data_IF_280371492958
#
_entry.id   IF_280371492958
#
_cell.length_a   1.000
_cell.length_b   1.000
_cell.length_c   1.000
_cell.angle_alpha   90.00
_cell.angle_beta   90.00
_cell.angle_gamma   90.00
#
_symmetry.space_group_name_H-M   'P 1'
#
loop_
_entity.id
_entity.type
_entity.pdbx_description
1 polymer ?
#
# COMPACT_ATOMS: atom_id res chain seq x y z
N UNK A 1 -9.18 1.65 -30.36
CA UNK A 1 -9.17 1.68 -29.54
C UNK A 1 -8.52 2.79 -28.93
N UNK A 2 -8.51 3.48 -27.55
CA UNK A 2 -7.65 4.88 -27.23
C UNK A 2 -7.19 4.26 -26.29
N UNK A 3 -5.27 4.58 -26.76
CA UNK A 3 -4.42 4.29 -26.17
C UNK A 3 -4.36 4.39 -24.49
N UNK A 4 -4.45 3.01 -23.91
CA UNK A 4 -3.91 3.31 -22.69
C UNK A 4 -3.14 4.01 -21.86
N UNK A 5 -3.25 4.58 -20.78
CA UNK A 5 -1.97 5.33 -20.45
C UNK A 5 -1.66 4.18 -19.62
N UNK A 6 0.19 4.41 -19.86
CA UNK A 6 1.05 3.99 -19.20
C UNK A 6 1.90 4.21 -17.81
N UNK A 7 2.35 3.39 -17.13
CA UNK A 7 2.92 3.71 -15.66
C UNK A 7 4.09 2.93 -15.40
N UNK A 8 4.81 3.30 -14.23
CA UNK A 8 6.13 2.83 -14.25
C UNK A 8 5.54 2.76 -12.26
N UNK A 9 5.80 1.08 -12.03
CA UNK A 9 5.87 1.38 -10.45
C UNK A 9 6.76 1.34 -9.56
N UNK A 10 7.52 2.12 -9.13
CA UNK A 10 8.64 1.87 -8.43
C UNK A 10 8.48 1.54 -6.68
N UNK A 11 9.55 0.79 -5.87
CA UNK A 11 9.32 -0.07 -4.90
C UNK A 11 7.70 -0.77 -4.59
N UNK A 12 7.44 -1.44 -6.01
CA UNK A 12 6.53 -1.92 -6.29
C UNK A 12 5.96 -3.03 -5.17
N UNK A 13 6.57 -3.70 -4.00
CA UNK A 13 6.05 -4.49 -3.18
C UNK A 13 5.77 -5.81 -4.23
N UNK A 14 4.34 -6.28 -3.14
CA UNK A 14 3.29 -7.21 -4.43
C UNK A 14 2.96 -6.94 -4.90
N UNK A 15 2.52 -5.03 -5.40
CA UNK A 15 1.89 -4.91 -6.67
C UNK A 15 0.45 -4.22 -6.02
N UNK A 16 0.12 -3.68 -4.56
CA UNK A 16 -1.02 -3.16 -4.08
C UNK A 16 -1.06 -1.85 -5.14
N UNK A 17 -0.65 -1.33 -5.28
CA UNK A 17 -0.66 -0.05 -6.23
C UNK A 17 -0.97 -0.02 -7.58
N UNK A 18 -0.22 -1.04 -8.23
CA UNK A 18 -0.50 -1.45 -9.56
C UNK A 18 -1.55 -2.31 -9.80
N UNK A 19 -2.28 -3.21 -8.13
CA UNK A 19 -3.37 -3.47 -8.88
C UNK A 19 -4.98 -2.31 -8.89
N UNK A 20 -4.37 -1.21 -8.15
CA UNK A 20 -5.50 -0.22 -8.59
C UNK A 20 -5.68 0.58 -9.50
N UNK A 21 -4.18 0.75 -10.35
CA UNK A 21 -4.26 1.24 -11.30
C UNK A 21 -5.04 0.63 -12.75
N UNK A 22 -4.32 -0.80 -12.80
CA UNK A 22 -4.75 -1.34 -13.34
C UNK A 22 -6.42 -1.66 -13.56
N UNK A 23 -7.26 -1.84 -12.30
CA UNK A 23 -8.71 -1.64 -12.40
C UNK A 23 -9.01 -0.22 -12.82
N UNK A 24 -8.31 0.69 -12.63
CA UNK A 24 -8.71 1.95 -13.61
C UNK A 24 -8.44 2.19 -15.00
N UNK A 25 -7.99 1.02 -15.49
CA UNK A 25 -7.68 0.83 -16.92
C UNK A 25 -6.23 1.09 -17.34
N UNK A 26 -5.67 1.27 -16.39
CA UNK A 26 -3.47 2.19 -16.96
C UNK A 26 -3.39 0.35 -17.72
N UNK A 27 -2.02 1.07 -18.25
CA UNK A 27 -0.89 -0.39 -18.25
C UNK A 27 0.28 -0.14 -17.29
N UNK A 28 0.41 -1.25 -16.70
CA UNK A 28 1.81 -1.29 -15.72
C UNK A 28 3.12 -1.74 -16.98
N UNK A 29 3.85 -0.67 -17.32
CA UNK A 29 4.50 -1.18 -17.73
C UNK A 29 5.69 -1.41 -17.77
N UNK A 30 6.85 -1.23 -16.92
CA UNK A 30 7.64 -1.68 -16.04
C UNK A 30 7.08 -1.75 -14.45
N UNK A 31 7.65 -2.37 -13.34
CA UNK A 31 7.90 -2.48 -12.28
C UNK A 31 9.22 -2.66 -11.93
N UNK A 32 9.67 -1.93 -10.91
CA UNK A 32 10.94 -2.04 -9.71
C UNK A 32 10.65 -2.99 -8.67
N UNK A 33 11.35 -3.85 -8.33
CA UNK A 33 11.30 -4.31 -6.38
C UNK A 33 12.61 -5.42 -6.70
N UNK A 34 13.45 -5.23 -5.64
CA UNK A 34 14.90 -6.01 -4.94
C UNK A 34 14.62 -7.47 -4.62
N UNK A 35 13.61 -7.58 -3.92
CA UNK A 35 13.35 -8.48 -3.25
C UNK A 35 12.73 -9.59 -3.86
N UNK A 36 13.05 -10.70 -4.30
CA UNK A 36 12.98 -11.77 -5.07
C UNK A 36 11.68 -12.96 -4.53
N UNK A 37 11.23 -13.09 -3.67
CA UNK A 37 10.24 -13.51 -3.21
C UNK A 37 9.21 -12.72 -3.28
N UNK A 38 9.38 -11.52 -3.13
CA UNK A 38 8.14 -10.15 -3.60
C UNK A 38 8.11 -9.78 -5.14
N UNK A 39 9.04 -10.57 -5.61
CA UNK A 39 8.81 -10.38 -7.65
C UNK A 39 8.39 -11.77 -7.97
N UNK A 40 8.27 -12.44 -7.21
CA UNK A 40 7.32 -14.13 -7.26
C UNK A 40 5.89 -13.84 -7.20
N UNK A 41 5.37 -13.14 -6.18
CA UNK A 41 4.34 -12.54 -5.82
C UNK A 41 3.69 -11.20 -7.13
N UNK A 42 4.59 -10.58 -7.27
CA UNK A 42 3.97 -9.41 -8.38
C UNK A 42 4.26 -9.97 -10.04
N UNK A 43 4.87 -10.83 -10.12
CA UNK A 43 5.05 -11.14 -11.22
C UNK A 43 4.30 -12.47 -11.93
N UNK A 44 3.30 -13.01 -11.04
CA UNK A 44 2.33 -13.58 -10.78
C UNK A 44 1.27 -12.93 -10.98
N UNK A 45 0.31 -12.22 -10.47
CA UNK A 45 -0.49 -11.31 -10.29
C UNK A 45 -0.14 -10.09 -11.51
N UNK A 46 0.85 -9.80 -11.78
CA UNK A 46 0.76 -8.93 -13.09
C UNK A 46 1.78 -9.38 -14.20
N UNK A 47 1.17 -10.77 -15.07
CA UNK A 47 1.95 -11.10 -16.16
C UNK A 47 2.95 -10.03 -17.28
N UNK A 48 2.16 -9.41 -17.85
CA UNK A 48 1.70 -8.35 -18.58
C UNK A 48 2.87 -7.05 -18.10
N UNK A 49 3.58 -6.78 -17.19
CA UNK A 49 4.61 -6.17 -16.64
C UNK A 49 5.78 -6.86 -16.82
N UNK A 50 6.78 -6.26 -17.38
CA UNK A 50 8.47 -5.86 -17.32
C UNK A 50 8.64 -5.48 -15.66
N UNK A 51 9.48 -6.90 -14.70
CA UNK A 51 9.89 -6.70 -13.69
C UNK A 51 11.00 -7.05 -13.49
N UNK A 52 11.93 -5.77 -12.61
CA UNK A 52 12.90 -5.57 -12.18
C UNK A 52 13.17 -5.97 -10.97
N UNK A 53 14.35 -7.45 -10.87
CA UNK A 53 14.11 -7.96 -9.86
C UNK A 53 15.50 -7.74 -9.10
N UNK A 54 15.84 -6.61 -9.03
CA UNK A 54 17.14 -5.79 -8.98
C UNK A 54 16.98 -4.23 -7.72
N UNK A 55 18.11 -4.13 -6.73
CA UNK A 55 18.60 -3.02 -6.21
C UNK A 55 17.81 -1.85 -7.44
N UNK A 56 17.19 -0.68 -7.28
CA UNK A 56 16.39 0.44 -7.63
C UNK A 56 17.67 0.97 -8.24
N UNK A 57 19.18 1.24 -7.58
CA UNK A 57 20.48 1.58 -7.98
C UNK A 57 20.91 1.03 -8.55
N UNK A 58 20.78 -0.21 -9.43
CA UNK A 58 21.17 -0.76 -10.00
C UNK A 58 20.67 -0.88 -11.68
N UNK A 59 19.23 -0.34 -11.42
CA UNK A 59 18.43 -0.69 -12.65
C UNK A 59 18.17 0.62 -13.16
N UNK A 60 18.81 1.57 -12.23
CA UNK A 60 18.81 3.43 -12.79
C UNK A 60 19.83 3.84 -13.78
N UNK A 61 20.98 2.54 -13.46
CA UNK A 61 22.33 2.89 -14.47
C UNK A 61 21.73 1.44 -15.46
N UNK A 62 21.28 0.75 -15.35
CA UNK A 62 21.00 -0.14 -16.22
C UNK A 62 19.48 0.24 -17.52
N UNK A 63 19.06 0.76 -17.02
CA UNK A 63 18.07 0.92 -17.53
C UNK A 63 17.72 2.02 -18.25
N UNK A 64 16.96 2.25 -19.10
CA UNK A 64 16.91 3.82 -19.88
C UNK A 64 15.37 3.05 -20.00
N UNK A 65 14.72 4.41 -18.65
CA UNK A 65 13.50 3.87 -18.79
C UNK A 65 12.52 4.78 -19.36
N UNK A 66 13.00 5.62 -20.43
CA UNK A 66 11.88 6.62 -20.99
C UNK A 66 11.49 6.01 -22.00
N UNK A 67 12.52 4.66 -22.49
CA UNK A 67 11.51 3.61 -23.78
C UNK A 67 10.50 3.15 -23.59
N UNK A 68 10.04 3.49 -22.57
CA UNK A 68 8.83 2.98 -21.46
C UNK A 68 7.62 4.15 -21.87
N UNK A 69 8.10 5.26 -22.41
CA UNK A 69 7.12 6.17 -22.85
C UNK A 69 5.65 6.36 -21.65
N UNK A 70 6.33 6.40 -20.60
CA UNK A 70 5.27 6.19 -19.41
C UNK A 70 4.62 7.64 -19.68
N UNK A 71 2.89 7.94 -18.91
CA UNK A 71 2.36 8.93 -18.64
C UNK A 71 2.50 8.96 -17.55
N UNK A 72 2.75 8.14 -16.43
CA UNK A 72 2.59 7.86 -15.02
C UNK A 72 3.74 7.38 -14.23
N UNK A 73 4.51 7.60 -13.03
CA UNK A 73 4.99 7.30 -12.11
C UNK A 73 4.63 7.25 -10.82
N UNK A 74 4.18 5.69 -10.75
CA UNK A 74 4.23 5.80 -9.12
C UNK A 74 5.20 5.08 -8.10
N UNK A 75 4.63 4.99 -6.93
CA UNK A 75 5.66 4.22 -6.18
C UNK A 75 6.02 4.77 -4.48
N UNK A 76 6.38 4.23 -3.64
CA UNK A 76 6.32 4.29 -2.07
C UNK A 76 7.93 3.83 -2.23
N UNK A 77 9.14 4.91 -1.78
CA UNK A 77 10.18 4.76 -1.41
C UNK A 77 10.22 4.69 0.17
N UNK A 78 10.48 3.52 0.98
CA UNK A 78 11.10 3.75 2.40
C UNK A 78 11.79 4.59 3.00
N UNK A 79 10.56 4.74 4.02
CA UNK A 79 11.59 5.89 4.95
C UNK A 79 12.72 5.28 5.89
N UNK A 80 13.22 4.48 5.86
CA UNK A 80 14.30 3.25 6.45
C UNK A 80 15.53 4.45 6.83
N UNK A 81 15.68 5.57 5.84
CA UNK A 81 16.98 6.32 5.77
C UNK A 81 16.70 7.38 6.81
N UNK A 82 15.98 7.58 7.39
CA UNK A 82 15.32 8.81 8.27
C UNK A 82 15.39 8.47 9.87
N UNK A 83 16.05 7.51 10.47
CA UNK A 83 16.24 7.29 11.99
C UNK A 83 16.72 8.23 12.31
N UNK A 84 17.03 8.81 13.49
CA UNK A 84 17.40 9.56 14.33
C UNK A 84 18.50 9.28 15.05
N UNK A 85 19.36 8.52 14.44
CA UNK A 85 20.70 8.03 14.68
C UNK A 85 22.09 9.18 14.16
N UNK A 86 21.51 9.78 13.53
CA UNK A 86 22.46 10.79 12.54
C UNK A 86 22.62 12.43 12.56
N UNK A 87 21.47 12.83 13.02
CA UNK A 87 21.59 14.26 13.06
C UNK A 87 22.81 14.97 13.01
N UNK A 88 23.97 14.72 13.03
CA UNK A 88 25.43 15.95 13.15
C UNK A 88 25.92 15.78 11.68
N UNK A 89 25.27 15.79 10.92
CA UNK A 89 26.60 15.95 9.41
C UNK A 89 25.73 16.62 8.57
N UNK A 90 25.67 17.86 8.67
CA UNK A 90 24.60 19.03 7.57
C UNK A 90 25.64 19.57 6.63
N UNK A 91 26.69 19.07 5.85
CA UNK A 91 26.90 19.53 4.82
C UNK A 91 26.85 19.18 3.08
N UNK A 92 25.83 18.08 2.70
CA UNK A 92 25.61 17.81 1.52
C UNK A 92 24.40 18.09 1.46
N UNK A 93 24.15 18.37 -0.44
CA UNK A 93 22.64 18.25 -0.71
C UNK A 93 21.86 17.11 0.02
N UNK A 94 20.40 17.58 -0.72
CA UNK A 94 19.57 15.90 0.01
C UNK A 94 19.92 14.91 -0.75
N UNK A 95 20.35 15.14 -2.25
CA UNK A 95 20.42 13.58 -2.91
C UNK A 95 21.81 13.13 -2.30
N UNK A 96 22.67 13.70 -1.89
CA UNK A 96 23.96 12.91 -1.31
C UNK A 96 23.62 13.05 -0.08
N UNK A 97 22.45 12.91 0.63
CA UNK A 97 22.50 12.37 2.23
C UNK A 97 22.69 10.78 2.01
N UNK A 98 23.53 10.20 2.37
CA UNK A 98 23.25 8.63 2.38
C UNK A 98 21.22 8.07 2.97
N UNK A 99 20.81 8.73 3.52
CA UNK A 99 19.70 8.18 4.84
C UNK A 99 18.54 9.18 3.13
N UNK A 100 18.66 9.51 2.15
CA UNK A 100 17.91 9.74 1.85
C UNK A 100 17.98 8.96 -0.39
N UNK A 101 19.06 8.06 -0.04
CA UNK A 101 19.36 7.17 -1.17
C UNK A 101 18.19 6.60 -1.93
N UNK A 102 17.36 6.03 -1.23
CA UNK A 102 16.30 4.99 -2.05
C UNK A 102 15.37 6.53 -2.70
N UNK A 103 15.18 7.60 -2.17
CA UNK A 103 14.57 8.44 -2.74
C UNK A 103 14.84 9.15 -4.23
N UNK A 104 16.48 9.46 -3.90
CA UNK A 104 17.26 10.04 -4.92
C UNK A 104 17.05 8.94 -6.26
N UNK A 105 16.83 7.76 -6.48
CA UNK A 105 16.93 6.62 -7.46
C UNK A 105 15.36 7.45 -7.91
N UNK A 106 14.41 7.45 -6.95
CA UNK A 106 12.57 7.04 -8.07
C UNK A 106 13.08 9.11 -8.52
N UNK A 107 13.45 9.98 -8.12
CA UNK A 107 14.03 11.13 -8.25
C UNK A 107 14.38 11.09 -9.82
N UNK A 108 15.61 10.46 -9.85
CA UNK A 108 16.49 10.39 -11.36
C UNK A 108 15.37 9.19 -12.20
N UNK A 109 14.85 8.38 -11.75
CA UNK A 109 14.08 7.82 -13.31
C UNK A 109 12.56 8.82 -13.21
N UNK A 110 12.22 9.89 -12.88
CA UNK A 110 11.01 10.59 -13.09
C UNK A 110 11.71 11.93 -13.84
N UNK A 111 13.35 12.21 -13.59
CA UNK A 111 14.33 12.60 -14.53
C UNK A 111 13.86 12.08 -15.79
N UNK A 112 14.85 10.52 -15.93
CA UNK A 112 14.38 10.44 -17.26
C UNK A 112 13.25 9.93 -17.93
N UNK A 113 12.12 9.53 -17.29
CA UNK A 113 10.93 9.57 -17.80
C UNK A 113 10.52 10.51 -18.68
N UNK A 114 10.07 11.68 -17.50
CA UNK A 114 9.48 12.92 -17.42
C UNK A 114 7.93 12.96 -17.80
N UNK A 115 7.40 11.89 -16.82
CA UNK A 115 6.21 11.43 -16.66
C UNK A 115 5.00 12.98 -16.74
N UNK A 116 3.99 12.63 -16.80
CA UNK A 116 2.81 13.46 -16.87
C UNK A 116 2.73 14.17 -15.32
N UNK A 117 2.48 12.87 -15.05
CA UNK A 117 2.35 12.71 -13.13
C UNK A 117 3.16 11.66 -12.56
N UNK A 118 3.47 12.20 -11.52
CA UNK A 118 3.83 10.86 -10.41
C UNK A 118 3.39 10.87 -9.03
N UNK A 119 3.13 9.76 -8.69
CA UNK A 119 2.43 9.80 -6.86
C UNK A 119 3.64 9.02 -6.45
N UNK A 120 4.16 9.75 -5.32
CA UNK A 120 4.65 9.21 -4.17
C UNK A 120 3.86 8.81 -3.08
N UNK A 121 3.57 7.86 -2.32
CA UNK A 121 2.95 7.34 -1.01
C UNK A 121 4.15 6.99 0.11
N UNK A 122 3.91 7.91 1.41
CA UNK A 122 4.79 7.72 2.15
C UNK A 122 4.17 7.46 3.99
N UNK A 123 4.50 6.90 4.50
CA UNK A 123 3.97 7.31 6.26
C UNK A 123 3.88 9.08 6.59
N UNK A 124 3.18 9.45 7.04
CA UNK A 124 2.54 10.58 7.73
C UNK A 124 3.76 11.29 8.30
N UNK A 125 4.54 10.26 9.42
CA UNK A 125 5.85 10.83 9.49
C UNK A 125 6.61 11.67 8.62
N UNK A 126 6.59 11.54 7.33
CA UNK A 126 7.66 12.09 6.30
C UNK A 126 7.64 13.98 6.74
N UNK A 127 6.28 14.69 6.93
CA UNK A 127 5.72 15.65 6.79
C UNK A 127 6.69 16.57 8.11
N UNK A 128 6.83 15.64 8.94
CA UNK A 128 7.34 16.57 10.26
C UNK A 128 8.81 15.77 10.25
N UNK A 129 9.71 14.57 9.56
CA UNK A 129 10.86 14.66 9.72
C UNK A 129 11.63 15.71 9.77
N UNK A 130 12.57 15.76 10.65
CA UNK A 130 13.77 16.86 10.84
C UNK A 130 13.19 18.00 10.85
N UNK A 131 12.16 18.08 11.63
CA UNK A 131 11.12 19.99 11.53
C UNK A 131 10.45 20.25 10.46
N UNK A 132 9.71 19.07 9.29
CA UNK A 132 10.03 18.83 8.08
C UNK A 132 10.84 19.37 6.62
N UNK A 133 12.43 19.80 6.87
CA UNK A 133 12.77 19.79 6.58
C UNK A 133 13.51 18.79 4.91
N UNK A 134 13.26 17.44 5.50
CA UNK A 134 12.77 16.67 4.74
C UNK A 134 12.36 16.61 3.17
N UNK A 135 10.39 17.34 3.88
CA UNK A 135 9.14 17.25 2.69
C UNK A 135 9.71 18.49 2.28
N UNK A 136 10.10 19.39 2.84
CA UNK A 136 10.89 20.62 1.58
C UNK A 136 11.73 20.10 1.26
N UNK A 137 12.58 19.78 1.31
CA UNK A 137 13.66 19.43 0.41
C UNK A 137 13.02 18.31 -1.01
N UNK A 138 12.38 18.04 -0.71
CA UNK A 138 11.47 16.90 -1.56
C UNK A 138 10.73 18.07 -2.79
N UNK A 139 10.01 18.63 -1.92
CA UNK A 139 9.38 20.04 -2.78
C UNK A 139 10.39 20.52 -3.81
N UNK A 140 11.15 21.26 -3.10
CA UNK A 140 12.24 22.02 -3.87
C UNK A 140 12.60 21.28 -4.99
N UNK A 141 13.29 19.88 -4.66
CA UNK A 141 14.02 19.28 -5.57
C UNK A 141 13.12 19.16 -6.84
N UNK A 142 11.75 18.90 -6.83
CA UNK A 142 11.03 19.03 -8.14
C UNK A 142 10.39 19.89 -8.42
N UNK A 143 10.16 20.68 -7.91
CA UNK A 143 9.32 22.44 -8.28
C UNK A 143 10.80 22.89 -8.83
N UNK A 144 12.23 22.29 -8.81
CA UNK A 144 13.27 23.05 -9.82
C UNK A 144 13.68 22.94 -11.06
N UNK A 145 13.02 23.85 -12.02
CA UNK A 145 13.27 23.78 -13.62
C UNK A 145 14.47 23.20 -13.94
N UNK A 146 15.59 23.56 -13.31
CA UNK A 146 17.05 23.35 -13.89
C UNK A 146 17.05 21.68 -13.46
N UNK A 147 16.45 21.49 -13.36
CA UNK A 147 16.18 19.48 -13.00
C UNK A 147 15.77 19.03 -13.81
N UNK A 148 14.68 19.67 -14.92
CA UNK A 148 13.83 19.17 -15.75
C UNK A 148 13.82 19.92 -17.21
N UNK A 149 15.29 20.90 -17.64
CA UNK A 149 15.40 21.19 -18.63
C UNK A 149 14.23 22.98 -19.10
N UNK A 150 13.98 23.23 -17.74
CA UNK A 150 13.05 24.00 -18.15
C UNK A 150 11.73 24.42 -17.82
N UNK A 151 11.20 22.99 -17.33
CA UNK A 151 10.10 22.37 -17.30
C UNK A 151 10.24 22.04 -15.35
N UNK A 152 8.86 22.14 -14.85
CA UNK A 152 8.61 22.08 -13.58
C UNK A 152 7.29 20.74 -13.06
N UNK A 153 7.65 20.41 -12.00
CA UNK A 153 6.55 19.35 -11.57
C UNK A 153 5.82 20.42 -10.22
N UNK A 154 4.98 21.02 -10.98
CA UNK A 154 3.68 21.74 -9.62
C UNK A 154 3.64 20.43 -8.35
N UNK A 155 3.46 20.81 -7.29
CA UNK A 155 3.04 19.66 -6.68
C UNK A 155 2.40 19.64 -4.77
N UNK A 156 1.48 19.16 -5.11
CA UNK A 156 0.60 18.79 -4.26
C UNK A 156 0.67 17.55 -2.99
N UNK A 157 0.26 17.93 -2.11
CA UNK A 157 0.37 16.41 -0.98
C UNK A 157 -1.06 16.84 -0.16
N UNK A 158 -1.63 15.15 -0.10
CA UNK A 158 -2.63 14.90 0.87
C UNK A 158 -2.63 13.89 1.94
N UNK A 159 -3.05 14.08 3.47
CA UNK A 159 -2.90 13.07 4.33
C UNK A 159 -4.00 12.14 4.02
N UNK A 160 -4.41 11.04 3.45
CA UNK A 160 -5.46 10.10 3.52
C UNK A 160 -5.49 9.06 4.35
N UNK A 161 -6.96 8.82 4.56
CA UNK A 161 -7.07 8.06 5.60
C UNK A 161 -7.96 6.74 5.16
N UNK A 162 -7.31 5.33 5.27
CA UNK A 162 -8.01 4.42 3.88
C UNK A 162 -9.68 4.25 4.28
N UNK A 163 -9.79 4.86 5.87
CA UNK A 163 -10.93 5.12 6.44
C UNK A 163 -12.25 5.40 5.25
N UNK A 164 -11.94 7.02 4.82
CA UNK A 164 -12.73 7.74 4.35
C UNK A 164 -12.80 7.21 3.18
N UNK A 165 -12.10 5.78 2.36
CA UNK A 165 -12.51 5.47 1.21
C UNK A 165 -13.05 3.75 1.31
N UNK A 166 -13.72 3.48 2.31
CA UNK A 166 -14.43 2.17 2.97
C UNK A 166 -13.48 0.70 2.72
N UNK A 167 -12.32 1.72 3.54
CA UNK A 167 -11.21 0.37 3.77
C UNK A 167 -11.15 -0.05 5.33
N UNK A 168 -11.61 -1.50 5.59
CA UNK A 168 -11.59 -1.23 7.37
C UNK A 168 -10.45 -1.00 8.30
N UNK A 169 -10.15 0.08 8.22
CA UNK A 169 -8.44 -0.03 8.90
C UNK A 169 -7.91 1.74 8.99
N UNK A 170 -7.44 1.81 10.18
CA UNK A 170 -7.09 3.15 10.46
C UNK A 170 -5.37 3.28 9.80
N UNK A 171 -5.18 3.32 8.61
CA UNK A 171 -4.61 3.97 8.20
C UNK A 171 -4.27 5.11 7.47
N UNK A 172 -2.97 5.78 7.45
CA UNK A 172 -2.63 7.12 7.13
C UNK A 172 -2.07 7.44 6.69
N UNK A 173 -1.69 7.79 5.37
CA UNK A 173 -0.41 7.80 4.52
C UNK A 173 -0.42 9.46 3.72
N UNK A 174 0.80 10.10 3.52
CA UNK A 174 0.59 11.09 2.60
C UNK A 174 0.74 10.26 1.04
N UNK A 175 0.13 10.87 0.52
CA UNK A 175 -0.05 10.80 -1.46
C UNK A 175 0.47 12.19 -1.63
N UNK A 176 2.14 12.47 -2.38
CA UNK A 176 2.65 13.70 -3.03
C UNK A 176 2.84 13.59 -4.55
N UNK A 177 1.74 14.51 -4.94
CA UNK A 177 1.19 13.95 -6.71
C UNK A 177 2.41 15.56 -7.05
N UNK A 178 2.90 15.26 -7.95
CA UNK A 178 3.52 16.01 -9.26
C UNK A 178 3.01 15.79 -10.65
N UNK A 179 2.65 17.08 -10.70
CA UNK A 179 2.12 17.28 -12.08
C UNK A 179 3.10 18.33 -12.96
N UNK A 180 3.37 17.77 -14.07
CA UNK A 180 4.35 18.55 -15.44
C UNK A 180 3.41 19.95 -15.75
N UNK A 181 4.34 21.03 -15.84
CA UNK A 181 4.10 22.31 -16.24
C UNK A 181 2.14 22.84 -15.86
N UNK A 182 1.65 21.87 -14.53
CA UNK A 182 0.25 22.22 -14.46
C UNK A 182 0.05 22.28 -12.99
N UNK A 183 -0.48 23.76 -12.56
CA UNK A 183 -0.82 23.17 -11.03
C UNK A 183 -2.25 22.91 -10.65
N UNK A 184 -2.24 21.44 -10.07
CA UNK A 184 -3.67 20.79 -10.15
C UNK A 184 -5.06 21.46 -8.74
N UNK A 185 -5.75 21.75 -9.00
CA UNK A 185 -6.80 21.71 -7.55
C UNK A 185 -7.37 19.95 -7.40
N UNK A 186 -6.34 19.91 -6.42
CA UNK A 186 -6.86 17.88 -5.75
C UNK A 186 -8.10 18.27 -5.04
N UNK A 187 -8.51 19.47 -4.63
CA UNK A 187 -9.63 19.29 -3.80
C UNK A 187 -10.63 18.83 -4.88
N UNK A 188 -11.00 19.81 -5.86
CA UNK A 188 -11.74 19.71 -6.83
C UNK A 188 -11.92 18.40 -7.67
N UNK A 189 -10.33 17.51 -7.57
CA UNK A 189 -10.76 16.80 -8.75
C UNK A 189 -10.93 15.85 -7.74
N UNK A 190 -10.54 15.82 -6.13
CA UNK A 190 -10.99 14.50 -5.24
C UNK A 190 -12.71 14.24 -5.19
N UNK A 191 -13.40 15.92 -5.06
CA UNK A 191 -14.62 15.96 -5.02
C UNK A 191 -15.41 14.97 -6.29
N UNK A 192 -14.66 15.47 -7.67
CA UNK A 192 -15.13 15.06 -8.72
C UNK A 192 -15.09 13.09 -9.06
N UNK A 193 -14.29 13.07 -8.78
CA UNK A 193 -13.99 11.75 -8.37
C UNK A 193 -15.04 10.70 -7.27
N UNK A 194 -15.35 11.20 -6.39
CA UNK A 194 -15.98 10.63 -5.19
C UNK A 194 -17.04 10.81 -5.76
N UNK A 195 -17.24 11.82 -6.59
CA UNK A 195 -19.05 11.67 -7.05
C UNK A 195 -18.97 10.69 -8.64
N UNK A 196 -18.08 10.59 -9.11
CA UNK A 196 -18.12 9.33 -10.28
C UNK A 196 -18.12 8.56 -10.21
N UNK A 197 -17.23 8.03 -8.54
CA UNK A 197 -17.17 6.82 -8.13
C UNK A 197 -18.26 5.93 -7.31
N UNK A 198 -19.45 6.85 -6.41
CA UNK A 198 -20.16 7.10 -5.86
C UNK A 198 -22.05 6.58 -7.04
N UNK A 199 -21.45 6.79 -8.34
CA UNK A 199 -22.09 6.94 -9.36
C UNK A 199 -22.00 5.37 -9.77
N UNK A 200 -21.04 5.04 -9.85
CA UNK A 200 -20.53 3.97 -10.52
C UNK A 200 -20.27 2.47 -9.67
N UNK A 201 -20.21 3.21 -8.16
CA UNK A 201 -20.53 2.47 -6.96
C UNK A 201 -21.02 3.05 -5.99
N UNK A 202 -22.32 2.86 -5.55
CA UNK A 202 -22.89 3.45 -4.55
C UNK A 202 -22.23 2.94 -3.18
N UNK A 203 -21.77 1.80 -2.61
CA UNK A 203 -21.13 2.03 -1.45
C UNK A 203 -19.61 1.74 -1.57
N UNK A 204 -19.05 2.46 -2.18
CA UNK A 204 -17.53 2.72 -2.71
C UNK A 204 -17.01 3.55 -1.56
N UNK A 205 -17.77 4.19 -0.84
CA UNK A 205 -17.21 4.93 0.64
C UNK A 205 -17.78 4.77 1.75
N UNK A 206 -19.04 3.91 1.76
CA UNK A 206 -19.28 3.14 3.03
C UNK A 206 -18.67 2.93 3.71
N UNK A 207 -18.71 3.19 5.46
CA UNK A 207 -18.15 2.27 6.75
C UNK A 207 -17.86 1.21 6.56
N UNK A 208 -16.70 0.30 6.01
CA UNK A 208 -16.53 -1.10 6.20
C UNK A 208 -16.49 -1.46 7.56
N UNK A 209 -16.49 -2.56 7.92
CA UNK A 209 -16.25 -3.32 9.78
C UNK A 209 -14.87 -4.46 9.13
N UNK A 210 -14.65 -4.70 10.48
CA UNK A 210 -13.49 -5.80 10.20
C UNK A 210 -14.28 -7.08 9.94
N UNK A 211 -15.77 -7.22 10.41
CA UNK A 211 -16.52 -8.42 9.95
C UNK A 211 -16.89 -8.02 8.74
N UNK A 212 -17.34 -6.85 8.22
CA UNK A 212 -17.60 -7.01 6.93
C UNK A 212 -16.68 -7.57 5.28
N UNK A 213 -15.17 -6.89 5.78
CA UNK A 213 -14.24 -7.67 5.36
C UNK A 213 -14.31 -9.19 5.22
N UNK A 214 -13.96 -10.20 7.04
CA UNK A 214 -13.52 -11.54 6.26
C UNK A 214 -15.20 -12.41 6.75
N UNK A 215 -16.59 -12.10 7.07
CA UNK A 215 -17.22 -13.13 7.50
C UNK A 215 -17.43 -13.42 7.04
N UNK A 216 -17.23 -14.32 5.40
CA UNK A 216 -17.62 -14.91 4.38
C UNK A 216 -16.14 -15.90 4.32
N UNK A 217 -15.03 -16.04 5.09
CA UNK A 217 -13.74 -16.53 4.97
C UNK A 217 -13.86 -18.04 5.94
N UNK A 218 -14.48 -19.05 5.28
CA UNK A 218 -14.52 -20.43 5.66
C UNK A 218 -14.49 -21.44 4.66
N UNK A 219 -14.43 -22.79 4.84
CA UNK A 219 -14.11 -24.17 4.18
C UNK A 219 -12.93 -24.02 3.41
N UNK A 220 -11.78 -23.53 3.90
CA UNK A 220 -10.46 -23.55 2.84
C UNK A 220 -9.69 -24.65 3.07
N UNK A 221 -9.52 -25.15 1.57
CA UNK A 221 -8.77 -26.52 2.09
C UNK A 221 -7.41 -26.31 2.58
N UNK A 222 -6.80 -27.37 2.22
CA UNK A 222 -5.18 -27.92 3.60
C UNK A 222 -4.21 -26.62 2.90
N UNK A 223 -4.46 -25.95 1.50
CA UNK A 223 -3.42 -25.03 1.10
C UNK A 223 -3.88 -23.52 1.15
N UNK A 224 -5.24 -23.58 2.03
CA UNK A 224 -5.55 -21.85 2.41
C UNK A 224 -6.66 -21.72 1.09
N UNK A 225 -7.00 -22.31 0.32
CA UNK A 225 -7.68 -21.97 -0.74
C UNK A 225 -9.25 -22.27 -0.57
N UNK A 226 -10.18 -21.65 -1.28
CA UNK A 226 -11.71 -21.26 -0.85
C UNK A 226 -12.30 -21.22 -2.40
N UNK A 227 -12.98 -22.06 -2.45
CA UNK A 227 -13.92 -22.33 -3.47
C UNK A 227 -14.71 -21.83 -3.68
N UNK A 228 -15.87 -20.63 -5.39
CA UNK A 228 -16.92 -20.23 -5.04
C UNK A 228 -17.55 -19.30 -3.66
N UNK A 229 -16.53 -18.63 -3.28
CA UNK A 229 -16.93 -17.84 -2.36
C UNK A 229 -17.80 -16.99 -2.10
N UNK A 230 -18.89 -16.91 -1.97
CA UNK A 230 -20.22 -15.89 -1.88
C UNK A 230 -19.72 -14.32 -1.42
N UNK A 231 -19.89 -13.80 -1.88
CA UNK A 231 -20.15 -12.20 -1.25
C UNK A 231 -21.35 -12.27 -0.56
N UNK A 232 -21.28 -11.52 1.00
CA UNK A 232 -22.17 -11.13 1.88
C UNK A 232 -23.00 -9.96 1.95
N UNK A 233 -21.72 -8.87 1.56
CA UNK A 233 -22.03 -7.52 1.28
C UNK A 233 -21.31 -6.66 -0.08
N UNK A 234 -21.47 -5.55 -0.03
CA UNK A 234 -21.23 -4.53 -1.69
C UNK A 234 -19.46 -5.05 -1.47
N UNK A 235 -18.75 -5.13 0.16
CA UNK A 235 -17.17 -4.70 0.02
C UNK A 235 -16.73 -6.39 -0.20
N UNK A 236 -17.67 -7.24 0.32
CA UNK A 236 -16.78 -8.43 -0.19
C UNK A 236 -16.87 -8.91 -1.69
N UNK A 237 -18.05 -7.93 -2.31
CA UNK A 237 -18.71 -7.93 -4.00
C UNK A 237 -17.60 -7.67 -4.36
N UNK A 238 -17.10 -6.59 -3.89
CA UNK A 238 -15.54 -5.43 -4.65
C UNK A 238 -14.87 -5.90 -5.02
N UNK A 239 -13.90 -6.91 -3.37
CA UNK A 239 -12.81 -8.08 -3.81
C UNK A 239 -13.01 -9.36 -4.31
N UNK A 240 -14.33 -9.42 -4.64
CA UNK A 240 -14.29 -11.13 -5.19
C UNK A 240 -13.60 -11.18 -6.49
N UNK A 241 -13.29 -12.59 -6.11
CA UNK A 241 -12.61 -13.43 -7.63
C UNK A 241 -12.98 -13.52 -8.92
N UNK A 242 -13.22 -12.92 -9.64
CA UNK A 242 -13.22 -13.79 -11.70
C UNK A 242 -12.97 -15.19 -11.57
N UNK A 243 -11.97 -15.69 -11.28
CA UNK A 243 -11.34 -17.24 -11.30
C UNK A 243 -12.40 -18.28 -9.78
N UNK A 244 -13.44 -17.46 -9.02
CA UNK A 244 -13.60 -18.25 -8.03
C UNK A 244 -13.02 -18.95 -7.34
N UNK A 245 -11.67 -18.65 -6.78
CA UNK A 245 -10.73 -19.20 -6.18
C UNK A 245 -10.20 -18.14 -5.14
N UNK A 246 -10.30 -17.74 -3.69
CA UNK A 246 -9.64 -16.76 -2.76
C UNK A 246 -8.61 -17.73 -2.33
N UNK A 247 -7.45 -17.10 -2.33
CA UNK A 247 -6.52 -17.92 -1.84
C UNK A 247 -5.47 -17.03 -0.28
N UNK A 248 -4.84 -18.16 0.04
CA UNK A 248 -4.17 -17.82 1.46
C UNK A 248 -4.82 -17.49 2.62
N UNK A 249 -6.17 -18.28 2.59
CA UNK A 249 -6.93 -18.33 4.03
C UNK A 249 -6.28 -19.65 5.01
N UNK A 250 -4.52 -19.93 4.70
CA UNK A 250 -4.06 -20.46 5.87
C UNK A 250 -4.26 -19.82 7.05
N UNK A 251 -5.02 -20.25 7.98
CA UNK A 251 -4.86 -20.33 9.81
C UNK A 251 -3.44 -20.41 10.14
N UNK A 252 -3.35 -19.23 11.04
CA UNK A 252 -2.03 -19.45 11.54
C UNK A 252 -1.88 -20.07 13.12
N UNK A 253 -1.06 -21.31 12.93
CA UNK A 253 -0.40 -21.96 14.40
C UNK A 253 0.07 -20.74 15.19
N UNK A 254 -0.39 -21.19 16.94
CA UNK A 254 0.27 -20.63 17.94
C UNK A 254 0.37 -21.88 19.18
N UNK A 255 1.40 -21.67 19.42
CA UNK A 255 1.81 -22.87 20.73
C UNK A 255 0.17 -22.37 21.99
N UNK A 256 0.60 -23.35 22.71
CA UNK A 256 -0.49 -23.60 23.85
C UNK A 256 -0.37 -22.13 24.71
N UNK A 257 0.52 -21.50 24.93
CA UNK A 257 0.80 -20.59 25.90
C UNK A 257 -0.17 -19.11 25.20
N UNK A 258 0.37 -18.91 23.89
CA UNK A 258 0.03 -17.86 23.16
C UNK A 258 -1.67 -17.70 23.32
N UNK A 259 -2.08 -18.79 22.57
CA UNK A 259 -3.52 -19.55 22.83
C UNK A 259 -4.63 -19.56 24.00
N UNK A 260 -3.68 -19.73 25.43
CA UNK A 260 -4.18 -19.68 26.24
C UNK A 260 -4.55 -18.16 26.91
N UNK A 261 -3.46 -17.09 26.74
CA UNK A 261 -3.54 -16.01 26.58
C UNK A 261 -4.67 -14.77 25.69
N UNK A 262 -4.38 -15.74 24.66
CA UNK A 262 -5.93 -15.36 23.17
C UNK A 262 -7.30 -15.44 24.12
N UNK A 263 -7.32 -16.36 24.56
CA UNK A 263 -8.84 -16.82 25.51
C UNK A 263 -8.84 -15.92 26.29
N UNK A 264 -7.63 -15.16 27.34
CA UNK A 264 -8.42 -14.20 28.48
C UNK A 264 -8.50 -13.00 28.15
N UNK A 265 -8.44 -12.65 26.59
CA UNK A 265 -8.54 -11.59 26.02
C UNK A 265 -9.78 -10.74 25.41
N UNK A 266 -10.50 -10.07 25.82
CA UNK A 266 -11.80 -10.09 25.03
C UNK A 266 -11.95 -8.46 24.38
N UNK A 267 -12.54 -8.14 23.31
CA UNK A 267 -12.74 -7.54 22.37
C UNK A 267 -12.65 -5.70 23.19
N UNK A 268 -11.72 -5.29 22.72
CA UNK A 268 -11.29 -3.62 23.36
C UNK A 268 -10.00 -3.82 24.17
N UNK A 269 -10.00 -5.62 24.83
CA UNK A 269 -8.97 -6.04 25.88
C UNK A 269 -7.51 -5.84 25.23
N UNK A 270 -6.23 -5.90 25.92
CA UNK A 270 -4.78 -6.30 25.62
C UNK A 270 -3.79 -7.03 26.70
N UNK A 271 -2.83 -7.10 26.44
CA UNK A 271 -1.84 -7.57 27.20
C UNK A 271 -2.08 -7.25 28.71
N UNK A 272 -2.29 -6.31 28.83
CA UNK A 272 -2.78 -5.57 30.08
C UNK A 272 -3.34 -6.05 30.70
N UNK A 273 -4.29 -7.04 30.58
CA UNK A 273 -5.22 -8.17 31.12
C UNK A 273 -4.64 -8.83 31.70
N UNK A 274 -3.40 -9.91 31.09
CA UNK A 274 -2.71 -10.89 31.32
C UNK A 274 -2.33 -10.99 32.66
N UNK A 275 -2.68 -12.12 33.00
CA UNK A 275 -1.92 -12.49 34.63
C UNK A 275 -0.24 -12.91 34.57
N UNK A 276 0.11 -13.22 33.59
CA UNK A 276 1.53 -13.65 33.14
C UNK A 276 2.03 -12.21 33.06
N UNK A 277 3.44 -12.18 33.01
CA UNK A 277 4.49 -10.35 33.17
C UNK A 277 4.27 -10.81 31.42
N UNK A 278 4.02 -10.33 30.43
CA UNK A 278 3.99 -9.86 29.00
C UNK A 278 4.94 -8.73 28.78
N UNK A 279 6.32 -8.89 28.58
CA UNK A 279 7.15 -7.41 27.92
C UNK A 279 6.77 -7.64 26.67
N UNK A 280 6.19 -6.38 26.29
CA UNK A 280 5.52 -5.71 24.85
C UNK A 280 6.18 -3.97 24.19
N UNK A 281 6.49 -4.18 23.63
CA UNK A 281 7.02 -2.78 23.15
C UNK A 281 5.57 -2.24 22.38
N UNK A 282 4.40 -2.59 22.21
CA UNK A 282 3.59 -2.80 21.45
C UNK A 282 2.60 -2.27 21.91
N UNK A 283 1.81 -1.32 22.19
CA UNK A 283 0.15 -1.13 23.65
C UNK A 283 -0.95 -1.72 22.97
N UNK A 284 -1.01 -2.29 21.66
CA UNK A 284 -1.80 -2.94 21.46
C UNK A 284 -1.44 -4.47 21.72
N UNK A 285 -0.59 -5.07 21.79
CA UNK A 285 -0.12 -6.46 21.60
C UNK A 285 -1.35 -7.14 22.53
N UNK A 286 -1.51 -8.39 21.73
CA UNK A 286 -2.64 -9.36 22.36
C UNK A 286 -3.85 -8.38 22.64
N UNK A 287 -4.08 -7.78 21.12
CA UNK A 287 -5.52 -6.34 21.03
C UNK A 287 -6.61 -7.92 20.38
N UNK A 288 -7.16 -8.12 20.57
CA UNK A 288 -8.53 -8.85 20.46
C UNK A 288 -9.08 -7.57 19.26
N UNK A 289 -9.43 -7.93 17.74
CA UNK A 289 -10.16 -6.92 16.94
C UNK A 289 -11.85 -7.10 17.41
N UNK A 290 -12.59 -5.85 17.01
CA UNK A 290 -13.92 -5.73 17.25
C UNK A 290 -14.67 -6.08 16.04
N UNK A 291 -15.24 -6.78 16.15
CA UNK A 291 -16.28 -7.29 14.37
C UNK A 291 -16.58 -6.24 14.30
N UNK A 292 -17.40 -5.41 15.05
CA UNK A 292 -17.84 -4.09 14.55
C UNK A 292 -17.36 -2.84 14.30
N UNK A 293 -16.03 -2.81 15.03
CA UNK A 293 -14.78 -1.89 14.29
C UNK A 293 -14.18 -1.58 13.30
N UNK A 294 -13.04 -1.25 13.50
CA UNK A 294 -11.87 -1.07 12.29
C UNK A 294 -10.74 -1.98 12.64
N UNK A 295 -10.02 -2.24 11.75
CA UNK A 295 -8.68 -2.71 12.44
C UNK A 295 -7.50 -1.27 12.38
N UNK A 296 -6.80 -1.87 13.74
CA UNK A 296 -5.46 -0.91 13.29
C UNK A 296 -4.84 -0.94 12.08
N UNK A 297 -3.94 0.13 12.17
CA UNK A 297 -2.37 -0.21 10.46
C UNK A 297 -2.41 -1.80 10.48
N UNK A 298 -2.60 -2.20 9.35
CA UNK A 298 -2.18 -3.38 8.98
C UNK A 298 -0.31 -3.80 9.11
N UNK A 299 0.34 -4.25 10.13
CA UNK A 299 1.99 -4.23 10.17
C UNK A 299 2.21 -5.42 9.52
N UNK A 300 3.50 -5.69 9.33
CA UNK A 300 4.49 -6.61 8.87
C UNK A 300 4.25 -7.56 9.65
N UNK A 301 4.08 -7.68 10.58
CA UNK A 301 4.18 -8.84 11.56
C UNK A 301 2.66 -8.57 12.44
N UNK A 302 1.61 -8.38 11.79
CA UNK A 302 -0.18 -8.87 11.89
C UNK A 302 0.06 -10.70 12.17
N UNK A 303 0.55 -11.74 11.79
CA UNK A 303 0.82 -12.61 12.35
C UNK A 303 1.29 -13.12 13.51
N UNK A 304 1.28 -12.36 14.69
CA UNK A 304 1.74 -12.52 16.01
C UNK A 304 1.16 -12.25 16.81
N UNK A 305 0.51 -12.40 18.33
CA UNK A 305 -0.25 -11.50 19.06
C UNK A 305 0.56 -10.28 19.76
N UNK A 306 1.97 -10.17 19.63
CA UNK A 306 2.25 -9.72 20.25
C UNK A 306 2.71 -8.42 19.60
N UNK A 307 2.16 -8.75 17.98
CA UNK A 307 2.68 -7.58 17.15
C UNK A 307 1.68 -6.50 17.22
N UNK A 308 0.87 -6.99 17.57
CA UNK A 308 -0.49 -5.50 17.68
C UNK A 308 -1.63 -6.29 18.29
N UNK A 309 -2.92 -5.59 18.13
CA UNK A 309 -4.36 -5.99 18.17
C UNK A 309 -4.58 -6.38 16.84
N UNK A 310 -4.31 -7.89 16.30
CA UNK A 310 -4.51 -8.76 15.36
C UNK A 310 -5.12 -10.04 15.97
N UNK A 311 -5.43 -10.22 17.40
CA UNK A 311 -6.07 -11.75 17.66
C UNK A 311 -7.55 -11.37 16.68
N UNK A 312 -7.80 -12.85 16.27
CA UNK A 312 -9.02 -12.60 15.18
C UNK A 312 -10.24 -12.39 16.18
N UNK A 313 -11.67 -11.72 15.44
CA UNK A 313 -12.47 -11.73 16.39
C UNK A 313 -13.41 -12.13 17.32
N UNK A 314 -13.58 -13.23 16.83
CA UNK A 314 -14.27 -14.47 17.26
C UNK A 314 -13.56 -15.71 18.02
N UNK A 315 -11.97 -16.04 17.65
CA UNK A 315 -11.14 -16.96 17.35
C UNK A 315 -9.86 -16.79 18.11
N UNK A 316 -9.32 -17.58 18.97
CA UNK A 316 -7.81 -17.50 19.66
C UNK A 316 -6.69 -17.77 18.68
N UNK A 317 -6.77 -16.64 17.34
CA UNK A 317 -5.58 -16.66 16.77
C UNK A 317 -5.53 -15.72 16.17
N UNK A 318 -4.68 -15.54 15.92
CA UNK A 318 -4.33 -13.78 14.74
C UNK A 318 -4.69 -14.22 13.54
N UNK A 319 -5.25 -12.84 12.72
CA UNK A 319 -5.55 -12.91 11.68
C UNK A 319 -4.73 -14.00 10.67
N UNK A 320 -5.20 -14.23 9.44
CA UNK A 320 -4.86 -15.53 7.92
C UNK A 320 -4.30 -14.15 7.28
N UNK A 321 -3.49 -14.83 6.45
CA UNK A 321 -2.68 -13.77 5.48
C UNK A 321 -3.80 -13.06 4.74
N UNK A 322 -5.42 -13.88 4.03
CA UNK A 322 -6.26 -13.53 3.10
C UNK A 322 -7.47 -12.38 4.26
N UNK A 323 -7.23 -12.68 5.36
CA UNK A 323 -7.73 -11.86 6.69
C UNK A 323 -7.33 -10.61 6.56
N UNK A 324 -6.00 -10.34 6.35
CA UNK A 324 -5.29 -9.24 6.70
C UNK A 324 -5.48 -8.38 5.14
N UNK A 325 -4.92 -9.21 3.86
CA UNK A 325 -5.04 -8.91 2.62
C UNK A 325 -6.90 -8.40 2.64
N UNK A 326 -7.92 -8.84 2.96
CA UNK A 326 -8.94 -8.34 3.07
C UNK A 326 -8.93 -6.65 3.59
N UNK A 327 -8.55 -6.78 4.83
CA UNK A 327 -8.62 -5.49 5.39
C UNK A 327 -7.44 -4.45 4.77
N UNK A 328 -6.58 -4.86 4.18
CA UNK A 328 -6.10 -4.01 2.85
C UNK A 328 -6.64 -3.89 1.66
N UNK A 329 -7.95 -4.41 1.31
CA UNK A 329 -9.14 -4.30 0.02
C UNK A 329 -7.81 -5.06 -0.74
N UNK A 330 -7.17 -6.05 -0.77
CA UNK A 330 -6.68 -6.63 -2.27
C UNK A 330 -8.24 -7.81 -2.68
N UNK A 331 -7.60 -7.84 -3.87
CA UNK A 331 -9.10 -8.94 -4.09
C UNK A 331 -8.49 -10.29 -3.98
N UNK A 332 -9.69 -11.39 -4.21
CA UNK A 332 -9.29 -12.57 -3.65
C UNK A 332 -8.59 -13.46 -4.29
N UNK A 333 -8.71 -13.18 -5.60
CA UNK A 333 -8.10 -13.48 -7.06
C UNK A 333 -6.41 -13.15 -6.62
N UNK A 334 -5.90 -12.41 -6.30
CA UNK A 334 -4.59 -11.84 -5.72
C UNK A 334 -4.33 -12.77 -4.94
N UNK A 335 -2.48 -13.43 -5.41
CA UNK A 335 -2.12 -14.60 -4.59
C UNK A 335 -1.08 -14.38 -4.29
N UNK A 336 -0.61 -14.52 -2.85
CA UNK A 336 0.75 -13.87 -2.38
C UNK A 336 1.78 -15.37 -2.32
N UNK A 337 2.63 -15.38 -2.63
CA UNK A 337 4.01 -16.48 -2.72
C UNK A 337 4.82 -16.20 -1.78
N UNK A 338 5.68 -16.49 -1.34
CA UNK A 338 6.81 -16.73 -0.82
C UNK A 338 6.71 -17.07 0.60
N UNK A 339 7.38 -17.36 1.37
CA UNK A 339 7.68 -18.28 3.44
C UNK A 339 6.76 -17.21 3.77
N UNK A 340 5.90 -17.57 4.97
CA UNK A 340 4.74 -17.13 5.93
C UNK A 340 5.60 -15.67 5.95
N UNK A 341 6.62 -15.50 6.52
CA UNK A 341 6.99 -13.97 7.21
C UNK A 341 7.43 -13.41 5.64
N UNK A 342 7.50 -13.63 4.08
CA UNK A 342 7.57 -12.77 3.71
C UNK A 342 5.94 -12.11 3.49
N UNK A 343 5.18 -13.05 3.52
CA UNK A 343 3.82 -12.93 2.69
C UNK A 343 3.17 -11.93 3.58
N UNK A 344 2.83 -11.94 4.92
CA UNK A 344 2.76 -10.89 5.95
C UNK A 344 3.27 -10.05 5.79
N UNK A 345 4.71 -9.21 5.52
CA UNK A 345 4.90 -8.42 5.28
C UNK A 345 5.05 -7.67 4.14
N UNK A 346 4.54 -8.60 2.55
CA UNK A 346 3.79 -8.00 1.44
C UNK A 346 2.73 -7.36 1.71
N UNK A 347 1.57 -7.92 2.76
CA UNK A 347 0.35 -7.17 2.76
C UNK A 347 0.17 -6.28 3.59
N UNK A 348 1.19 -6.13 4.85
CA UNK A 348 1.46 -5.17 5.79
C UNK A 348 2.30 -3.98 4.86
N UNK A 349 3.04 -4.31 4.04
CA UNK A 349 3.82 -2.83 3.37
C UNK A 349 2.80 -2.34 1.91
N UNK A 350 2.05 -2.66 1.69
CA UNK A 350 1.15 -2.30 0.62
C UNK A 350 0.45 -1.35 0.79
N UNK A 351 0.11 -0.54 -0.63
CA UNK A 351 -0.61 0.45 -0.76
C UNK A 351 -2.25 -0.25 -1.00
N UNK A 352 -2.98 -0.09 0.06
CA UNK A 352 -4.58 -0.69 -0.41
C UNK A 352 -4.79 -0.52 -2.03
N UNK A 353 -5.21 -1.68 -2.57
CA UNK A 353 -5.63 -1.20 -4.01
C UNK A 353 -6.88 -0.56 -4.65
N UNK A 354 -7.66 -0.96 -3.44
CA UNK A 354 -8.92 -0.08 -3.31
C UNK A 354 -8.71 1.79 -3.21
N UNK A 355 -7.42 1.84 -2.49
CA UNK A 355 -7.60 3.58 -2.50
C UNK A 355 -6.55 3.60 -3.42
N UNK A 356 -6.02 2.77 -4.17
CA UNK A 356 -4.63 2.89 -5.44
C UNK A 356 -5.72 3.06 -6.58
N UNK A 357 -6.99 2.45 -6.57
CA UNK A 357 -7.97 2.64 -7.63
C UNK A 357 -8.50 4.03 -7.77
N UNK A 358 -8.84 4.90 -6.40
CA UNK A 358 -9.41 6.31 -6.55
C UNK A 358 -8.85 7.58 -6.79
N UNK A 359 -6.98 6.74 -6.64
CA UNK A 359 -6.03 7.77 -7.11
C UNK A 359 -6.42 7.68 -8.77
N UNK A 360 -6.12 6.30 -9.16
CA UNK A 360 -6.22 5.88 -10.76
C UNK A 360 -7.34 6.64 -11.61
N UNK A 361 -8.00 6.64 -10.88
CA UNK A 361 -9.52 7.59 -11.43
C UNK A 361 -9.47 8.80 -11.71
N UNK A 362 -8.68 9.49 -10.73
CA UNK A 362 -8.37 10.31 -10.16
C UNK A 362 -7.18 11.45 -11.46
N UNK A 363 -5.94 9.90 -11.65
CA UNK A 363 -5.21 11.09 -12.48
C UNK A 363 -5.54 10.42 -13.62
N UNK A 364 -7.05 9.30 -13.77
CA UNK A 364 -7.45 9.31 -14.90
C UNK A 364 -8.25 10.72 -15.93
N UNK A 365 -8.97 11.23 -14.55
CA UNK A 365 -9.09 12.59 -15.14
C UNK A 365 -8.50 13.78 -15.35
N UNK A 366 -7.08 13.92 -14.92
CA UNK A 366 -6.20 15.08 -15.48
C UNK A 366 -6.24 14.45 -16.50
N UNK A 367 -5.14 13.09 -16.71
CA UNK A 367 -4.87 12.96 -18.15
C UNK A 367 -5.72 13.08 -18.92
N UNK A 368 -7.05 12.86 -19.42
CA UNK A 368 -8.18 12.99 -20.04
C UNK A 368 -8.54 14.55 -20.59
N UNK A 369 -8.05 15.24 -19.80
CA UNK A 369 -8.55 17.17 -19.85
C UNK A 369 -7.11 17.68 -20.50
N UNK A 370 -6.31 17.10 -20.81
CA UNK A 370 -4.87 17.35 -21.26
C UNK A 370 -5.07 16.99 -22.85
#
# INVERSE_FOLDING_TARGET
MKKKNRVIDLFAGAGGFSVGFEKAGYDIVAAVEYDKQIVETYSYNHPNTVIYAKDIKQVVEEVDFSKYNANVIIGGPPCQGFSMAGARIRKNSFIDDPRNYLFKYYFRIVQQVHPKIFILENVKGILTMEKGEIFKQIIDLFSDEKNFNGDKYYLKHIVVKALDYGIPQQRERVFIIGSLNKDLDINNLISNTKESLSKKYPHFFDKVTVWDAISNLYNEDENGVIVNLRPLNQYQDFLASNNQKTYNHLKPHHNKIAIERMKQISVGENWTKLSDIVKSVHSGAYGRLDKNGVAPTITTRFDTPSGGRFIHPVEDRTLSPREGARIQSFPDEFLFLGNKTSVYKQIGNAVPPKLAYFWGMLIQEVLNND
#
